data_IF_622791581759
#
_entry.id   IF_622791581759
#
_cell.length_a   1.000
_cell.length_b   1.000
_cell.length_c   1.000
_cell.angle_alpha   90.00
_cell.angle_beta   90.00
_cell.angle_gamma   90.00
#
_symmetry.space_group_name_H-M   'P 1'
#
loop_
_entity.id
_entity.type
_entity.pdbx_description
1 polymer ?
#
# COMPACT_ATOMS: atom_id res chain seq x y z
N UNK A 1 26.74 42.14 33.65
CA UNK A 1 26.48 41.40 33.07
C UNK A 1 27.09 40.22 33.86
N UNK A 2 25.99 39.83 34.61
CA UNK A 2 25.94 38.53 35.72
C UNK A 2 25.71 37.40 34.75
N UNK A 3 27.09 36.69 33.98
CA UNK A 3 27.10 35.23 33.15
C UNK A 3 26.72 34.38 34.57
N UNK A 4 25.82 33.39 35.31
CA UNK A 4 25.80 32.57 36.02
C UNK A 4 26.82 31.42 35.49
N UNK A 5 27.67 31.55 37.18
CA UNK A 5 28.56 30.57 37.24
C UNK A 5 28.61 28.97 37.25
N UNK A 6 27.73 28.40 35.96
CA UNK A 6 27.40 26.95 36.05
C UNK A 6 28.79 26.14 36.24
N UNK A 7 28.70 25.33 37.28
CA UNK A 7 29.36 24.26 37.39
C UNK A 7 30.28 23.85 36.35
N UNK A 8 31.21 23.61 35.78
CA UNK A 8 31.86 22.68 34.63
C UNK A 8 31.53 21.75 34.26
N UNK A 9 30.94 20.56 35.43
CA UNK A 9 30.47 19.17 35.18
C UNK A 9 29.07 19.62 34.70
N UNK A 10 28.02 20.30 35.22
CA UNK A 10 26.91 20.59 34.68
C UNK A 10 26.82 20.86 33.09
N UNK A 11 27.94 21.11 32.88
CA UNK A 11 28.03 21.96 31.35
C UNK A 11 28.27 20.89 30.22
N UNK A 12 29.65 19.81 31.00
CA UNK A 12 29.80 18.42 30.04
C UNK A 12 28.78 17.55 30.09
N UNK A 13 27.79 17.81 31.13
CA UNK A 13 26.82 16.34 30.98
C UNK A 13 25.60 16.66 30.18
N UNK A 14 25.25 18.04 29.75
CA UNK A 14 24.47 18.76 29.09
C UNK A 14 25.28 18.74 27.89
N UNK A 15 26.30 18.95 27.41
CA UNK A 15 26.99 18.82 25.79
C UNK A 15 27.03 17.18 25.60
N UNK A 16 27.49 16.22 26.45
CA UNK A 16 27.28 15.33 26.20
C UNK A 16 25.67 14.40 25.76
N UNK A 17 24.60 14.87 26.62
CA UNK A 17 23.37 14.26 26.29
C UNK A 17 23.15 14.70 25.12
N UNK A 18 23.32 16.33 24.86
CA UNK A 18 22.96 16.77 23.20
C UNK A 18 23.71 16.02 22.41
N UNK A 19 24.84 16.22 22.39
CA UNK A 19 25.22 15.41 21.38
C UNK A 19 24.81 13.70 21.05
N UNK A 20 24.16 13.14 22.20
CA UNK A 20 23.74 11.57 22.29
C UNK A 20 22.27 11.94 21.81
N UNK A 21 21.56 12.85 22.33
CA UNK A 21 19.97 13.08 21.85
C UNK A 21 20.48 12.87 20.25
N UNK A 22 21.29 14.13 19.60
CA UNK A 22 21.35 14.57 18.38
C UNK A 22 21.33 13.14 17.25
N UNK A 23 22.79 12.16 18.42
CA UNK A 23 23.27 11.18 17.55
C UNK A 23 22.06 10.16 17.77
N UNK A 24 21.31 10.07 18.56
CA UNK A 24 19.94 9.09 18.07
C UNK A 24 19.13 9.49 17.66
N UNK A 25 18.64 10.95 17.32
CA UNK A 25 17.87 11.22 16.48
C UNK A 25 17.97 11.45 14.92
N UNK A 26 19.00 11.48 14.80
CA UNK A 26 19.85 11.18 13.22
C UNK A 26 20.58 10.73 12.84
N UNK A 27 20.79 9.71 13.36
CA UNK A 27 22.09 8.67 13.08
C UNK A 27 21.70 7.74 11.39
N UNK A 28 22.56 7.94 10.97
CA UNK A 28 22.47 7.16 9.46
C UNK A 28 21.80 5.85 9.06
N UNK A 29 21.46 5.04 9.69
CA UNK A 29 21.14 4.14 9.80
C UNK A 29 20.11 3.52 11.16
N UNK A 30 19.91 3.93 12.20
CA UNK A 30 18.98 3.52 13.28
C UNK A 30 18.35 5.39 13.89
N UNK A 31 18.27 5.98 13.42
CA UNK A 31 17.87 7.34 13.46
C UNK A 31 16.30 7.08 13.69
N UNK A 32 15.80 7.48 14.73
CA UNK A 32 14.09 7.54 14.92
C UNK A 32 13.83 8.48 14.09
N UNK A 33 14.17 9.26 13.61
CA UNK A 33 13.49 10.39 12.21
C UNK A 33 13.08 9.73 10.94
N UNK A 34 14.62 8.94 10.66
CA UNK A 34 14.75 8.15 9.45
C UNK A 34 14.17 7.15 9.45
N UNK A 35 13.83 6.25 10.24
CA UNK A 35 13.07 5.16 10.63
C UNK A 35 11.24 5.73 10.25
N UNK A 36 10.49 6.59 11.04
CA UNK A 36 9.60 7.41 11.33
C UNK A 36 9.36 7.93 9.58
N UNK A 37 10.36 8.73 8.72
CA UNK A 37 10.12 8.94 7.27
C UNK A 37 9.64 7.75 6.87
N UNK A 38 10.83 6.21 6.96
CA UNK A 38 10.67 5.26 5.95
C UNK A 38 9.44 4.47 6.37
N UNK A 39 8.72 4.10 7.36
CA UNK A 39 7.36 3.88 7.60
C UNK A 39 6.19 4.24 7.38
N UNK A 40 6.21 5.93 6.79
CA UNK A 40 5.87 6.72 6.47
C UNK A 40 5.26 6.57 5.01
N UNK A 41 6.67 6.51 4.68
CA UNK A 41 6.60 6.23 2.94
C UNK A 41 6.21 4.59 2.26
N UNK A 42 6.59 4.31 3.29
CA UNK A 42 5.95 2.50 2.90
C UNK A 42 4.63 2.63 3.30
N UNK A 43 3.86 2.98 4.35
CA UNK A 43 2.57 2.74 4.66
C UNK A 43 1.83 4.09 2.90
N UNK A 44 2.44 5.10 3.08
CA UNK A 44 1.95 5.95 2.10
C UNK A 44 2.08 4.76 0.24
N UNK A 45 3.33 4.50 0.25
CA UNK A 45 2.95 3.60 -1.22
C UNK A 45 1.96 2.40 -0.98
N UNK A 46 1.60 1.88 0.21
CA UNK A 46 0.86 0.72 -0.34
C UNK A 46 -0.52 1.12 -0.20
N UNK A 47 -0.96 2.68 0.17
CA UNK A 47 -2.18 3.18 0.28
C UNK A 47 -2.29 3.32 -1.35
N UNK A 48 -1.23 4.13 -1.99
CA UNK A 48 -1.19 4.31 -3.31
C UNK A 48 -1.38 2.89 -4.05
N UNK A 49 -0.62 1.91 -3.73
CA UNK A 49 -0.94 0.72 -4.83
C UNK A 49 -2.36 -0.13 -4.37
N UNK A 50 -3.06 0.28 -3.35
CA UNK A 50 -4.30 0.06 -3.20
C UNK A 50 -5.30 0.63 -3.68
N UNK A 51 -5.31 1.71 -3.88
CA UNK A 51 -5.86 3.00 -4.56
C UNK A 51 -5.87 2.89 -5.97
N UNK A 52 -4.84 2.25 -6.64
CA UNK A 52 -4.71 2.24 -7.78
C UNK A 52 -5.00 0.99 -8.56
N UNK A 53 -5.09 -0.05 -7.52
CA UNK A 53 -5.61 -1.51 -7.63
C UNK A 53 -7.11 -1.05 -7.79
N UNK A 54 -7.73 -0.63 -7.07
CA UNK A 54 -9.42 -0.02 -6.91
C UNK A 54 -9.57 0.22 -7.65
N UNK A 55 -8.76 1.69 -8.40
CA UNK A 55 -9.32 2.16 -9.58
C UNK A 55 -9.35 1.37 -11.10
N UNK A 56 -8.28 0.05 -11.22
CA UNK A 56 -8.04 -0.49 -11.90
C UNK A 56 -9.57 -1.78 -12.08
N UNK A 57 -9.86 -2.42 -10.73
CA UNK A 57 -10.89 -3.18 -10.65
C UNK A 57 -12.63 -2.49 -11.16
N UNK A 58 -12.61 -1.23 -10.90
CA UNK A 58 -13.44 -0.71 -10.94
C UNK A 58 -13.76 -0.08 -12.43
N UNK A 59 -12.83 0.10 -13.25
CA UNK A 59 -12.79 -0.03 -14.69
C UNK A 59 -12.43 -1.24 -15.34
N UNK A 60 -12.48 -2.03 -14.94
CA UNK A 60 -12.54 -3.41 -15.53
C UNK A 60 -13.72 -3.81 -15.88
N UNK A 61 -14.53 -3.70 -14.76
CA UNK A 61 -15.97 -3.65 -14.33
C UNK A 61 -17.11 -2.92 -15.16
N UNK A 62 -16.44 -1.61 -15.15
CA UNK A 62 -18.08 -0.79 -15.81
C UNK A 62 -17.27 0.06 -16.63
N UNK A 63 -16.55 1.21 -16.68
CA UNK A 63 -16.23 1.98 -17.85
C UNK A 63 -14.09 2.62 -17.76
N UNK A 64 -13.49 2.66 -18.46
CA UNK A 64 -12.47 3.55 -17.87
C UNK A 64 -12.36 4.76 -17.58
N UNK A 65 -13.62 5.17 -17.30
CA UNK A 65 -13.73 6.30 -16.66
C UNK A 65 -14.44 5.81 -15.20
N UNK A 66 -13.62 6.18 -14.32
CA UNK A 66 -14.08 5.55 -13.17
C UNK A 66 -14.40 6.38 -12.14
N UNK A 67 -16.21 6.44 -11.77
CA UNK A 67 -16.36 7.63 -10.90
C UNK A 67 -15.88 7.48 -9.56
N UNK A 68 -15.41 8.33 -8.62
CA UNK A 68 -15.03 8.52 -7.50
C UNK A 68 -16.11 7.44 -6.13
N UNK A 69 -17.06 8.18 -6.51
CA UNK A 69 -18.25 7.07 -5.45
C UNK A 69 -18.34 5.57 -5.90
N UNK A 70 -17.98 5.25 -7.00
CA UNK A 70 -18.16 3.72 -7.24
C UNK A 70 -16.25 3.12 -6.10
N UNK A 71 -15.24 3.97 -6.64
CA UNK A 71 -14.54 3.92 -5.88
C UNK A 71 -14.72 3.96 -4.18
N UNK A 72 -15.16 4.38 -3.49
CA UNK A 72 -15.93 5.03 -2.09
C UNK A 72 -16.54 3.76 -1.91
N UNK A 73 -16.93 3.17 -2.65
CA UNK A 73 -18.14 2.09 -2.04
C UNK A 73 -17.33 0.74 -2.31
N UNK A 74 -16.35 0.77 -2.75
CA UNK A 74 -15.27 -0.35 -2.38
C UNK A 74 -15.04 -0.80 -1.37
N UNK A 75 -14.17 0.60 -0.60
CA UNK A 75 -13.71 -0.13 0.59
C UNK A 75 -13.81 0.97 1.47
N UNK A 76 -14.15 1.49 2.97
CA UNK A 76 -14.24 2.10 4.13
C UNK A 76 -13.34 2.79 4.05
N UNK A 77 -13.05 3.65 2.88
CA UNK A 77 -12.51 4.88 3.11
C UNK A 77 -13.05 6.34 2.84
N UNK A 78 -11.91 7.31 3.82
CA UNK A 78 -12.56 8.27 4.03
C UNK A 78 -12.45 9.40 2.96
N UNK A 79 -13.66 9.80 2.37
CA UNK A 79 -13.26 10.41 1.70
C UNK A 79 -12.05 11.37 1.36
N UNK A 80 -11.56 12.32 2.39
CA UNK A 80 -10.40 13.26 2.33
C UNK A 80 -9.30 12.34 1.51
N UNK A 81 -9.10 11.49 2.81
CA UNK A 81 -7.78 10.01 2.35
C UNK A 81 -7.93 9.53 0.44
N UNK A 82 -9.21 9.37 0.38
CA UNK A 82 -9.40 9.21 -1.00
C UNK A 82 -8.71 10.03 -2.56
N UNK A 83 -9.71 11.34 -2.38
CA UNK A 83 -8.97 12.47 -2.31
C UNK A 83 -7.90 12.83 -2.82
N UNK A 84 -7.17 12.79 -1.73
CA UNK A 84 -5.44 13.37 -1.34
C UNK A 84 -4.74 11.94 -2.22
N UNK A 85 -5.13 10.80 -2.16
CA UNK A 85 -4.60 10.20 -3.02
C UNK A 85 -4.10 10.28 -4.07
N UNK A 86 -5.76 10.30 -4.83
CA UNK A 86 -5.88 10.23 -6.27
C UNK A 86 -5.17 11.16 -6.89
N UNK A 87 -5.23 12.64 -6.04
CA UNK A 87 -4.22 13.92 -6.56
C UNK A 87 -2.71 13.13 -6.42
N UNK A 88 -2.34 12.61 -5.89
CA UNK A 88 -0.67 12.11 -5.34
C UNK A 88 -0.34 11.18 -6.62
N UNK A 89 -1.80 10.33 -6.99
CA UNK A 89 -1.42 9.42 -8.02
C UNK A 89 -1.65 10.06 -9.35
N UNK A 90 -2.40 11.40 -9.68
CA UNK A 90 -2.21 12.46 -10.56
C UNK A 90 -1.19 12.88 -11.04
N UNK A 91 -0.50 13.41 -9.72
CA UNK A 91 0.94 14.07 -9.92
C UNK A 91 1.98 13.11 -10.23
N UNK A 92 1.99 11.75 -9.83
CA UNK A 92 2.49 11.28 -10.27
C UNK A 92 2.51 10.11 -11.82
N UNK A 93 1.46 11.13 -12.54
CA UNK A 93 1.20 10.22 -14.15
C UNK A 93 0.63 9.19 -14.23
N UNK A 94 -0.15 8.18 -13.10
CA UNK A 94 -0.40 6.98 -12.89
C UNK A 94 -2.29 7.46 -13.44
N UNK A 95 -2.65 8.65 -12.97
CA UNK A 95 -4.04 8.71 -12.87
C UNK A 95 -4.08 10.21 -13.31
N UNK A 96 -5.42 10.36 -14.95
CA UNK A 96 -5.96 11.58 -15.23
C UNK A 96 -6.83 11.65 -14.01
N UNK A 97 -7.57 12.97 -13.91
CA UNK A 97 -8.58 13.93 -13.19
C UNK A 97 -9.47 14.11 -14.10
N UNK A 98 -10.68 14.01 -14.22
CA UNK A 98 -11.62 14.92 -14.99
C UNK A 98 -11.47 16.02 -14.67
N UNK A 99 -12.14 17.45 -15.09
CA UNK A 99 -12.00 18.66 -14.92
C UNK A 99 -13.20 19.11 -13.86
N UNK A 100 -13.97 17.97 -13.93
CA UNK A 100 -15.41 17.92 -12.64
C UNK A 100 -14.72 17.64 -11.51
N UNK A 101 -13.77 17.10 -11.50
CA UNK A 101 -13.48 16.33 -9.97
C UNK A 101 -13.77 15.12 -9.50
N UNK A 102 -14.91 14.82 -10.74
CA UNK A 102 -15.60 13.09 -10.37
C UNK A 102 -15.50 12.35 -10.66
N UNK A 103 -14.48 12.33 -11.70
CA UNK A 103 -14.20 10.70 -12.43
C UNK A 103 -12.62 10.78 -12.66
N UNK A 104 -11.91 9.76 -12.53
CA UNK A 104 -10.50 9.36 -13.02
C UNK A 104 -10.37 8.42 -13.68
N UNK A 105 -9.23 8.79 -14.45
CA UNK A 105 -8.86 6.94 -15.49
C UNK A 105 -7.54 7.34 -15.23
N UNK A 106 -7.16 5.96 -15.59
CA UNK A 106 -5.82 5.52 -15.45
C UNK A 106 -5.06 5.77 -16.62
N UNK A 107 -3.89 6.30 -16.33
CA UNK A 107 -2.89 6.66 -18.21
C UNK A 107 -2.33 5.51 -18.31
N UNK A 108 -1.70 5.20 -19.40
CA UNK A 108 -1.14 3.71 -19.66
C UNK A 108 0.37 3.81 -18.95
N UNK A 109 0.67 4.22 -17.90
CA UNK A 109 1.30 3.85 -17.17
C UNK A 109 0.60 3.44 -15.76
N UNK A 110 -0.17 3.92 -15.62
CA UNK A 110 -1.77 3.87 -14.71
C UNK A 110 -2.02 1.81 -14.82
N UNK A 111 -2.36 2.01 -15.88
CA UNK A 111 -2.68 0.54 -16.26
C UNK A 111 -1.85 -0.57 -16.35
N UNK A 112 -0.73 -0.45 -16.53
CA UNK A 112 0.69 -0.97 -16.82
C UNK A 112 1.24 -1.72 -15.15
N UNK A 113 0.99 -0.48 -14.05
CA UNK A 113 1.38 -0.93 -12.67
C UNK A 113 0.23 -1.45 -11.57
N UNK A 114 -1.28 -0.79 -12.40
CA UNK A 114 -2.29 -1.52 -11.61
C UNK A 114 -2.43 -2.94 -12.20
N UNK A 115 -2.22 -3.53 -13.47
CA UNK A 115 -2.08 -4.99 -13.93
C UNK A 115 -1.36 -5.84 -13.31
N UNK A 116 -0.19 -5.65 -12.92
CA UNK A 116 1.07 -6.21 -12.02
C UNK A 116 0.46 -6.19 -10.84
N UNK A 117 0.21 -5.06 -9.84
CA UNK A 117 -0.73 -5.22 -8.65
C UNK A 117 -1.74 -6.10 -8.81
N UNK A 118 -2.65 -6.00 -9.94
CA UNK A 118 -3.80 -6.87 -9.63
C UNK A 118 -3.36 -8.29 -9.62
N UNK A 119 -2.19 -8.55 -10.74
CA UNK A 119 -1.91 -9.97 -11.31
C UNK A 119 -1.10 -10.69 -10.04
N UNK A 120 -0.74 -9.81 -9.03
CA UNK A 120 0.28 -10.56 -8.13
C UNK A 120 -0.88 -10.38 -7.00
N UNK A 121 -1.77 -10.06 -6.81
CA UNK A 121 -2.78 -10.25 -5.78
C UNK A 121 -3.61 -11.47 -6.20
N UNK A 122 -4.19 -11.90 -7.20
CA UNK A 122 -5.08 -12.92 -7.76
C UNK A 122 -3.97 -14.23 -7.65
N UNK A 123 -2.47 -14.13 -8.00
CA UNK A 123 -1.74 -15.66 -7.72
C UNK A 123 -1.77 -15.94 -6.39
N UNK A 124 -1.49 -14.48 -5.45
CA UNK A 124 -1.65 -14.77 -3.78
C UNK A 124 -2.95 -15.48 -3.15
N UNK A 125 -4.07 -14.80 -3.95
CA UNK A 125 -5.09 -15.47 -3.57
C UNK A 125 -5.54 -16.70 -3.53
N UNK A 126 -5.01 -17.34 -5.33
CA UNK A 126 -5.28 -18.80 -5.48
C UNK A 126 -4.06 -19.51 -4.76
N UNK A 127 -2.53 -18.91 -4.71
CA UNK A 127 -1.80 -19.75 -3.83
C UNK A 127 -2.59 -19.90 -2.25
N UNK A 128 -2.85 -18.92 -1.48
CA UNK A 128 -3.70 -19.24 -0.13
C UNK A 128 -4.72 -19.94 -0.44
N UNK A 129 -5.87 -20.18 -1.52
CA UNK A 129 -6.96 -20.87 -1.53
C UNK A 129 -5.90 -22.85 -1.84
N UNK A 130 -5.48 -22.91 -2.26
CA UNK A 130 -4.94 -24.18 -2.36
C UNK A 130 -3.78 -24.66 -1.57
N UNK A 131 -2.89 -24.20 -1.08
CA UNK A 131 -1.77 -24.28 0.18
C UNK A 131 -1.94 -23.82 1.27
N UNK A 132 -2.65 -22.57 1.54
CA UNK A 132 -2.98 -22.27 3.10
C UNK A 132 -4.54 -22.70 3.74
N UNK A 133 -4.50 -23.26 4.74
CA UNK A 133 -5.86 -23.38 5.59
C UNK A 133 -6.40 -22.21 5.86
N UNK A 134 -6.43 -21.29 4.80
CA UNK A 134 -7.05 -19.46 5.32
C UNK A 134 -8.48 -20.16 5.01
N UNK A 135 -9.49 -19.93 5.84
CA UNK A 135 -11.20 -19.42 5.54
C UNK A 135 -11.39 -19.00 4.54
N UNK A 136 -11.93 -18.92 3.12
CA UNK A 136 -12.55 -18.32 2.22
C UNK A 136 -12.36 -17.24 2.30
N UNK A 137 -13.10 -16.46 3.57
CA UNK A 137 -13.39 -15.02 3.66
C UNK A 137 -12.24 -14.00 4.32
N UNK A 138 -11.42 -15.10 4.87
CA UNK A 138 -10.11 -13.67 5.12
C UNK A 138 -9.27 -14.01 3.91
N UNK A 139 -9.13 -14.71 2.63
CA UNK A 139 -8.16 -14.73 1.81
C UNK A 139 -7.93 -13.10 0.93
N UNK A 140 -8.56 -12.71 0.69
CA UNK A 140 -8.13 -11.15 0.39
C UNK A 140 -7.47 -10.34 1.03
N UNK A 141 -7.68 -10.76 2.57
CA UNK A 141 -7.28 -9.72 3.68
C UNK A 141 -5.31 -9.98 3.96
N UNK A 142 -5.44 -11.36 3.64
CA UNK A 142 -3.92 -12.49 3.99
C UNK A 142 -2.91 -11.90 2.33
N UNK A 143 -3.77 -11.78 1.37
CA UNK A 143 -3.35 -11.54 0.16
C UNK A 143 -2.85 -10.36 0.36
N UNK A 144 -3.62 -8.93 0.87
CA UNK A 144 -3.22 -7.84 0.34
C UNK A 144 -2.02 -7.15 1.46
N UNK A 145 -2.01 -8.33 2.66
CA UNK A 145 -0.69 -8.23 3.64
C UNK A 145 0.47 -9.02 3.21
N UNK A 146 0.34 -9.60 2.14
CA UNK A 146 1.46 -10.46 1.38
C UNK A 146 2.05 -9.50 0.19
N UNK A 147 1.25 -9.63 -0.67
CA UNK A 147 1.46 -9.35 -1.46
C UNK A 147 2.73 -7.98 -1.61
N UNK A 148 2.92 -7.48 -0.98
CA UNK A 148 4.24 -6.15 -0.85
C UNK A 148 5.16 -6.78 -0.35
N UNK A 149 5.36 -7.76 -0.19
CA UNK A 149 6.39 -8.39 0.75
C UNK A 149 7.31 -9.31 -0.03
N UNK A 150 6.51 -9.39 -1.37
CA UNK A 150 7.08 -10.58 -2.65
C UNK A 150 8.14 -9.95 -3.62
N UNK A 151 9.59 -10.37 -3.09
CA UNK A 151 10.26 -10.37 -4.36
C UNK A 151 9.56 -11.06 -5.70
N UNK A 152 9.89 -10.25 -6.67
CA UNK A 152 9.39 -10.26 -8.16
C UNK A 152 9.89 -12.12 -8.72
N UNK A 153 10.86 -12.72 -7.84
CA UNK A 153 10.79 -14.39 -8.62
C UNK A 153 9.99 -15.13 -7.92
N UNK A 154 9.98 -14.58 -6.47
CA UNK A 154 8.53 -15.73 -6.10
C UNK A 154 7.41 -15.58 -6.43
N UNK A 155 7.04 -14.37 -7.25
CA UNK A 155 5.92 -14.32 -8.17
C UNK A 155 5.80 -15.23 -9.05
N UNK A 156 7.21 -15.58 -9.95
CA UNK A 156 7.14 -16.12 -10.81
C UNK A 156 7.27 -17.36 -10.49
N UNK A 157 7.56 -18.06 -9.94
CA UNK A 157 7.78 -19.02 -9.10
C UNK A 157 6.52 -20.00 -8.61
N UNK A 158 5.37 -18.78 -8.54
CA UNK A 158 3.82 -19.02 -8.10
C UNK A 158 3.23 -19.12 -9.15
N UNK A 159 3.67 -18.62 -10.08
CA UNK A 159 2.98 -18.69 -11.63
C UNK A 159 2.80 -20.47 -12.32
N UNK A 160 4.40 -20.47 -12.16
CA UNK A 160 4.56 -21.92 -12.15
C UNK A 160 4.10 -22.82 -11.81
N UNK A 161 4.16 -22.56 -10.34
CA UNK A 161 3.54 -23.83 -9.37
C UNK A 161 1.90 -23.74 -9.94
N UNK A 162 1.27 -22.49 -9.99
CA UNK A 162 -0.02 -22.41 -10.04
C UNK A 162 -0.27 -23.31 -11.51
N UNK A 163 0.15 -22.96 -12.67
CA UNK A 163 0.00 -23.72 -13.89
C UNK A 163 0.46 -24.99 -14.19
N UNK A 164 1.48 -25.53 -13.16
CA UNK A 164 1.46 -27.21 -13.18
C UNK A 164 0.37 -27.76 -12.10
N UNK A 165 -0.08 -27.18 -11.50
CA UNK A 165 -1.37 -27.58 -10.77
C UNK A 165 -2.65 -27.63 -11.14
N UNK A 166 -2.68 -27.29 -12.17
CA UNK A 166 -3.82 -26.98 -12.94
C UNK A 166 -4.84 -26.22 -12.43
N UNK A 167 -5.82 -25.63 -12.80
CA UNK A 167 -6.86 -24.90 -12.13
C UNK A 167 -8.17 -25.30 -11.17
N UNK A 168 -7.33 -25.35 -10.23
CA UNK A 168 -8.74 -26.05 -8.84
C UNK A 168 -10.18 -25.14 -9.10
N UNK A 169 -11.11 -25.55 -9.90
CA UNK A 169 -12.56 -24.81 -9.91
C UNK A 169 -12.44 -23.82 -9.21
N UNK A 170 -12.23 -22.15 -9.49
CA UNK A 170 -12.35 -21.03 -8.63
C UNK A 170 -13.86 -21.32 -8.67
N UNK A 171 -14.90 -21.86 -7.66
CA UNK A 171 -16.26 -21.40 -7.49
C UNK A 171 -16.19 -20.14 -6.77
N UNK A 172 -16.72 -19.08 -7.47
CA UNK A 172 -17.03 -17.73 -6.96
C UNK A 172 -17.52 -17.88 -5.71
N UNK A 173 -17.43 -17.05 -4.52
CA UNK A 173 -18.19 -17.30 -3.48
C UNK A 173 -19.35 -16.56 -3.72
N UNK A 174 -20.41 -17.37 -3.35
CA UNK A 174 -21.79 -16.82 -3.60
C UNK A 174 -22.10 -15.63 -2.66
N UNK A 175 -22.16 -14.15 -3.37
CA UNK A 175 -22.46 -13.36 -2.54
C UNK A 175 -23.59 -13.64 -1.39
N UNK A 176 -24.23 -14.24 -1.58
CA UNK A 176 -25.56 -14.24 -0.32
C UNK A 176 -24.75 -14.69 0.88
N UNK A 177 -23.63 -15.61 0.85
CA UNK A 177 -23.05 -15.63 2.18
C UNK A 177 -22.25 -15.19 3.03
N UNK A 178 -22.21 -13.86 2.57
CA UNK A 178 -21.77 -12.53 3.14
C UNK A 178 -21.97 -11.90 3.89
N UNK A 179 -23.33 -12.52 4.35
CA UNK A 179 -24.51 -11.40 5.69
C UNK A 179 -24.69 -12.47 6.58
N UNK A 180 -24.25 -13.52 6.98
CA UNK A 180 -24.30 -14.42 8.03
C UNK A 180 -22.85 -14.03 9.19
#
# INVERSE_FOLDING_TARGET
>A
SVLPKMPAGAIIVLVAATIFAFGFLFGTRRGVIIQLLAERRAASRLRSEHMLRAVYECAENQSPLVELAAILNKRPWQKNEVLREIHRLANAELLNITPDGLKVQLTSLGQIDSRRLVRNHRLWELYLLNHADVAPGRVDRDADMIEHVLDPRLVDELEVLLAMEGPRRFVPLDPEKRKS
#
